data_IF_961612321563
#
_entry.id   IF_961612321563
#
_cell.length_a   1.000
_cell.length_b   1.000
_cell.length_c   1.000
_cell.angle_alpha   90.00
_cell.angle_beta   90.00
_cell.angle_gamma   90.00
#
_symmetry.space_group_name_H-M   'P 1'
#
loop_
_entity.id
_entity.type
_entity.pdbx_description
1 polymer ?
#
# COMPACT_ATOMS: atom_id res chain seq x y z
N UNK A 1 37.35 1.37 -12.94
CA UNK A 1 36.95 0.32 -12.71
C UNK A 1 36.04 0.53 -11.10
N UNK A 2 36.45 1.17 -10.16
CA UNK A 2 35.33 1.31 -8.80
C UNK A 2 33.91 2.11 -9.36
N UNK A 3 33.83 3.45 -10.14
CA UNK A 3 32.58 3.40 -10.32
C UNK A 3 31.01 2.12 -11.36
N UNK A 4 32.28 2.26 -11.98
CA UNK A 4 30.96 0.86 -12.87
C UNK A 4 30.50 -0.16 -11.91
N UNK A 5 31.44 -1.00 -10.73
CA UNK A 5 30.93 -1.57 -10.19
C UNK A 5 30.59 -0.88 -8.85
N UNK A 6 30.28 0.08 -8.20
CA UNK A 6 29.23 0.73 -7.84
C UNK A 6 27.89 0.69 -8.34
N UNK A 7 27.63 1.36 -9.64
CA UNK A 7 26.45 1.24 -9.97
C UNK A 7 25.76 -0.21 -10.41
N UNK A 8 27.15 -1.19 -10.84
CA UNK A 8 26.24 -2.40 -11.07
C UNK A 8 25.91 -2.85 -9.69
N UNK A 9 26.32 -2.63 -8.26
CA UNK A 9 25.81 -3.28 -7.32
C UNK A 9 24.51 -1.97 -6.71
N UNK A 10 24.44 -0.54 -6.82
CA UNK A 10 23.38 -0.01 -6.99
C UNK A 10 22.26 -0.59 -7.49
N UNK A 11 22.31 -0.94 -8.15
CA UNK A 11 21.16 -1.49 -9.47
C UNK A 11 20.25 -2.65 -8.49
N UNK A 12 21.81 -3.81 -8.56
CA UNK A 12 21.44 -5.01 -8.00
C UNK A 12 20.82 -4.78 -6.37
N UNK A 13 21.02 -3.99 -5.70
CA UNK A 13 20.75 -3.60 -4.22
C UNK A 13 18.68 -3.00 -4.18
N UNK A 14 19.05 -2.40 -5.35
CA UNK A 14 17.21 -1.60 -5.48
C UNK A 14 16.57 -2.63 -5.78
N UNK A 15 17.17 -3.95 -6.82
CA UNK A 15 16.37 -4.98 -6.80
C UNK A 15 15.76 -6.26 -6.00
N UNK A 16 16.90 -6.05 -4.97
CA UNK A 16 16.49 -6.85 -4.25
C UNK A 16 15.65 -6.05 -3.54
N UNK A 17 15.73 -4.77 -2.56
CA UNK A 17 15.01 -4.15 -1.39
C UNK A 17 13.85 -4.51 -2.51
N UNK A 18 13.54 -3.79 -3.40
CA UNK A 18 12.34 -4.04 -3.80
C UNK A 18 11.66 -5.34 -3.99
N UNK A 19 12.64 -6.60 -3.94
CA UNK A 19 11.65 -8.22 -4.07
C UNK A 19 11.46 -8.47 -2.48
N UNK A 20 11.87 -7.56 -1.53
CA UNK A 20 11.94 -7.85 -0.14
C UNK A 20 10.39 -7.26 0.26
N UNK A 21 10.35 -6.12 -0.16
CA UNK A 21 8.88 -5.46 -0.06
C UNK A 21 7.53 -6.09 -0.69
N UNK A 22 7.78 -6.83 -1.78
CA UNK A 22 6.37 -7.30 -2.65
C UNK A 22 6.52 -8.61 -1.69
N UNK A 23 7.30 -9.72 -1.04
CA UNK A 23 7.34 -10.49 -0.55
C UNK A 23 6.20 -10.64 0.82
N UNK A 24 5.94 -9.35 1.36
CA UNK A 24 4.84 -9.24 2.31
C UNK A 24 3.78 -8.17 2.31
N UNK A 25 3.18 -8.11 0.87
CA UNK A 25 2.35 -7.11 0.92
C UNK A 25 1.36 -6.16 1.21
N UNK A 26 1.13 -7.22 2.77
CA UNK A 26 0.48 -6.77 3.34
C UNK A 26 0.62 -6.58 4.80
N UNK A 27 1.17 -6.02 5.47
CA UNK A 27 2.32 -5.96 6.69
C UNK A 27 1.56 -4.41 7.54
N UNK A 28 0.59 -3.72 6.28
CA UNK A 28 0.29 -2.49 6.47
C UNK A 28 0.92 -1.24 6.60
N UNK A 29 2.04 -1.46 5.92
CA UNK A 29 3.31 -0.37 5.62
C UNK A 29 2.57 0.74 4.75
N UNK A 30 3.10 1.84 4.46
CA UNK A 30 2.82 2.85 3.77
C UNK A 30 2.89 2.75 2.11
N UNK A 31 3.87 1.43 1.75
CA UNK A 31 3.92 1.18 0.20
C UNK A 31 3.10 -0.70 -0.08
N UNK A 32 2.57 -0.90 1.17
CA UNK A 32 2.09 -2.16 0.78
C UNK A 32 0.31 -1.82 0.13
N UNK A 33 -0.42 -3.05 0.06
CA UNK A 33 -1.69 -2.93 -0.80
C UNK A 33 -2.63 -2.44 0.81
N UNK A 34 -3.56 -1.34 0.56
CA UNK A 34 -4.57 -0.95 1.30
C UNK A 34 -5.67 -1.96 1.46
N UNK A 35 -5.43 -2.90 2.25
CA UNK A 35 -6.65 -4.29 2.15
C UNK A 35 -7.77 -3.71 3.33
N UNK A 36 -7.59 -2.55 4.08
CA UNK A 36 -8.49 -2.28 4.74
C UNK A 36 -9.32 -1.42 3.72
N UNK A 37 -9.04 -0.61 3.30
CA UNK A 37 -9.57 0.16 1.85
C UNK A 37 -10.13 -0.56 0.87
N UNK A 38 -9.78 -1.25 0.44
CA UNK A 38 -10.53 -2.47 -0.44
C UNK A 38 -11.51 -3.08 0.37
N UNK A 39 -11.59 -3.89 1.39
CA UNK A 39 -12.94 -4.31 2.47
C UNK A 39 -13.79 -3.34 2.71
N UNK A 40 -13.34 -1.75 2.96
CA UNK A 40 -14.71 -0.87 3.15
C UNK A 40 -15.11 -0.65 2.00
N UNK A 41 -14.69 -0.44 0.67
CA UNK A 41 -15.18 -0.27 -0.69
C UNK A 41 -16.15 -1.58 -0.88
N UNK A 42 -15.78 -2.68 -0.81
CA UNK A 42 -16.68 -3.84 -0.89
C UNK A 42 -17.68 -4.03 -0.22
N UNK A 43 -17.66 -3.68 1.11
CA UNK A 43 -18.75 -3.37 2.24
C UNK A 43 -19.55 -2.28 1.80
N UNK A 44 -19.22 -1.39 1.38
CA UNK A 44 -20.20 0.00 1.04
C UNK A 44 -21.39 -0.88 -0.47
N UNK A 45 -20.36 -0.99 -1.12
CA UNK A 45 -20.77 -1.78 -2.41
C UNK A 45 -21.67 -2.77 -2.28
N UNK A 46 -21.89 -4.05 -1.67
CA UNK A 46 -22.15 -4.78 -0.99
C UNK A 46 -23.84 -3.84 -0.48
N UNK A 47 -23.70 -3.10 0.77
CA UNK A 47 -24.75 -2.55 1.34
C UNK A 47 -25.32 -1.72 0.46
N UNK A 48 -25.02 -1.24 -0.56
CA UNK A 48 -25.46 -0.49 -2.04
C UNK A 48 -26.52 -1.70 -2.51
N UNK A 49 -25.65 -2.44 -2.85
CA UNK A 49 -26.61 -3.29 -3.78
C UNK A 49 -28.09 -3.77 -3.26
N UNK A 50 -27.64 -3.75 -1.53
CA UNK A 50 -29.01 -4.64 -1.22
C UNK A 50 -29.59 -3.38 -0.18
N UNK A 51 -29.59 -2.11 -0.52
CA UNK A 51 -30.62 -0.98 -0.75
C UNK A 51 -30.72 -0.69 1.06
N UNK A 52 -29.79 -0.99 1.92
CA UNK A 52 -29.70 -0.56 3.14
C UNK A 52 -29.40 1.03 3.91
N UNK A 53 -30.12 1.31 4.21
CA UNK A 53 -29.90 3.21 4.93
C UNK A 53 -28.64 3.23 5.31
N UNK A 54 -27.88 2.06 6.33
CA UNK A 54 -26.53 2.44 7.21
C UNK A 54 -25.29 2.06 6.76
N UNK A 55 -24.96 2.85 5.26
CA UNK A 55 -23.79 3.00 4.33
C UNK A 55 -22.69 3.42 5.66
N UNK A 56 -21.64 2.27 5.56
CA UNK A 56 -20.22 3.18 6.33
C UNK A 56 -19.56 4.55 5.02
N UNK A 57 -19.54 5.12 5.80
CA UNK A 57 -18.01 5.52 5.70
C UNK A 57 -16.69 5.42 4.76
N UNK A 58 -16.78 6.05 3.73
CA UNK A 58 -15.44 5.58 3.36
C UNK A 58 -13.61 6.04 4.45
N UNK A 59 -12.58 5.03 4.58
CA UNK A 59 -11.99 4.80 5.57
C UNK A 59 -11.11 6.58 5.16
N UNK A 60 -10.63 6.91 6.24
CA UNK A 60 -9.91 8.10 6.49
C UNK A 60 -8.26 8.13 6.27
N UNK A 61 -7.98 8.98 4.96
CA UNK A 61 -6.40 9.08 4.74
C UNK A 61 -5.92 9.50 5.64
N UNK A 62 -4.90 8.00 6.35
CA UNK A 62 -3.99 8.56 7.07
C UNK A 62 -2.32 9.52 6.61
N UNK A 63 -2.03 10.16 7.37
CA UNK A 63 -0.66 11.03 7.16
C UNK A 63 0.41 10.46 7.80
N UNK A 64 1.50 9.92 6.81
CA UNK A 64 2.68 9.68 7.48
C UNK A 64 3.04 10.28 8.00
N UNK A 65 4.55 9.93 9.02
CA UNK A 65 5.56 10.73 9.70
C UNK A 65 6.64 11.55 8.40
N UNK A 66 6.41 11.48 7.39
CA UNK A 66 6.57 12.22 6.16
C UNK A 66 5.66 12.86 4.92
N UNK A 67 5.11 13.12 5.39
CA UNK A 67 3.51 13.85 5.14
C UNK A 67 3.21 12.54 4.01
N UNK A 68 3.24 11.82 3.84
CA UNK A 68 2.77 10.53 2.86
C UNK A 68 1.30 10.57 2.84
N UNK A 69 0.21 11.23 2.11
CA UNK A 69 -0.72 10.22 2.42
C UNK A 69 -0.90 8.93 1.93
N UNK A 70 -1.27 8.06 2.80
CA UNK A 70 -1.76 6.63 2.64
C UNK A 70 -3.00 6.17 3.35
N UNK A 71 -3.73 5.48 3.02
CA UNK A 71 -5.04 4.86 3.29
C UNK A 71 -4.68 3.44 3.45
N UNK A 72 -4.69 2.87 4.96
CA UNK A 72 -4.66 0.96 5.51
C UNK A 72 -5.82 0.55 5.08
#
# INVERSE_FOLDING_TARGET
MIPLSIAISFAFYILNKSGVMTETPFEARAADTPLNSICRTIEIDLLQMLDTDEIPDVLPVMKGRFGVHFQN
#
